data_IF_008148935974
#
_entry.id   IF_008148935974
#
_cell.length_a   1.000
_cell.length_b   1.000
_cell.length_c   1.000
_cell.angle_alpha   90.00
_cell.angle_beta   90.00
_cell.angle_gamma   90.00
#
_symmetry.space_group_name_H-M   'P 1'
#
loop_
_entity.id
_entity.type
_entity.pdbx_description
1 polymer ?
#
# COMPACT_ATOMS: atom_id res chain seq x y z
N UNK A 1 0.11 -34.53 -25.88
CA UNK A 1 -0.66 -34.45 -24.41
C UNK A 1 -0.79 -32.73 -24.34
N UNK A 2 -1.78 -32.02 -24.29
CA UNK A 2 -2.58 -31.18 -24.14
C UNK A 2 -2.20 -30.90 -22.72
N UNK A 3 -1.57 -30.06 -21.65
CA UNK A 3 -1.32 -29.81 -20.78
C UNK A 3 -1.37 -27.76 -20.51
N UNK A 4 -2.93 -28.08 -21.20
CA UNK A 4 -3.49 -26.62 -21.31
C UNK A 4 -4.98 -26.48 -20.99
N UNK A 5 -5.06 -27.46 -20.48
CA UNK A 5 -6.27 -26.81 -19.38
C UNK A 5 -6.29 -25.67 -19.15
N UNK A 6 -6.73 -24.55 -19.56
CA UNK A 6 -6.82 -23.36 -18.79
C UNK A 6 -7.58 -23.16 -17.47
N UNK A 7 -6.96 -22.80 -16.43
CA UNK A 7 -7.21 -22.78 -14.64
C UNK A 7 -7.91 -21.04 -15.50
N UNK A 8 -9.33 -21.36 -15.33
CA UNK A 8 -10.27 -20.95 -15.03
C UNK A 8 -10.63 -20.36 -13.24
N UNK A 9 -9.80 -19.07 -13.65
CA UNK A 9 -9.77 -19.16 -11.97
C UNK A 9 -8.35 -18.29 -12.05
N UNK A 10 -8.21 -16.83 -13.06
CA UNK A 10 -6.50 -16.12 -12.88
C UNK A 10 -6.61 -15.43 -11.40
N UNK A 11 -5.84 -15.68 -10.64
CA UNK A 11 -5.59 -15.27 -9.17
C UNK A 11 -5.89 -13.50 -9.15
N UNK A 12 -7.19 -13.29 -9.42
CA UNK A 12 -7.85 -11.54 -8.84
C UNK A 12 -6.78 -10.76 -7.73
N UNK A 13 -6.49 -11.84 -7.15
CA UNK A 13 -5.27 -10.86 -5.52
C UNK A 13 -4.75 -10.06 -5.89
N UNK A 14 -3.76 -10.56 -7.30
CA UNK A 14 -2.95 -9.93 -7.68
C UNK A 14 -3.11 -9.03 -9.15
N UNK A 15 -4.30 -8.24 -9.01
CA UNK A 15 -5.03 -7.48 -10.11
C UNK A 15 -4.05 -5.73 -9.66
N UNK A 16 -4.33 -5.42 -8.35
CA UNK A 16 -3.90 -3.96 -7.52
C UNK A 16 -2.50 -3.88 -8.14
N UNK A 17 -1.60 -4.65 -8.22
CA UNK A 17 -0.01 -5.16 -8.76
C UNK A 17 -0.19 -4.30 -10.40
N UNK A 18 -0.88 -4.83 -10.90
CA UNK A 18 -1.06 -4.54 -12.70
C UNK A 18 -1.01 -3.54 -13.04
N UNK A 19 -1.39 -2.37 -12.37
CA UNK A 19 -1.77 -0.83 -12.46
C UNK A 19 -0.37 -0.16 -11.61
N UNK A 20 0.56 -0.27 -11.70
CA UNK A 20 1.52 -0.23 -10.76
C UNK A 20 3.01 0.73 -11.70
N UNK A 21 2.75 0.79 -12.80
CA UNK A 21 3.59 1.30 -14.21
C UNK A 21 2.80 2.77 -14.28
N UNK A 22 4.87 3.47 -14.08
CA UNK A 22 4.53 5.12 -14.37
C UNK A 22 3.03 5.44 -15.76
N UNK A 23 3.57 4.25 -16.49
CA UNK A 23 2.25 4.59 -17.68
C UNK A 23 1.02 3.92 -17.52
N UNK A 24 1.25 3.76 -16.69
CA UNK A 24 -0.61 3.66 -16.24
C UNK A 24 -1.40 5.16 -15.54
N UNK A 25 -0.02 5.60 -14.58
CA UNK A 25 -0.51 6.51 -13.59
C UNK A 25 -0.27 7.70 -15.10
N UNK A 26 0.45 7.99 -15.82
CA UNK A 26 0.52 8.90 -16.83
C UNK A 26 -0.68 8.51 -17.71
N UNK A 27 -0.99 7.86 -18.31
CA UNK A 27 -2.27 7.13 -18.69
C UNK A 27 -4.00 7.93 -18.35
N UNK A 28 -3.43 7.35 -16.95
CA UNK A 28 -4.53 7.94 -16.13
C UNK A 28 -5.36 9.84 -16.27
N UNK A 29 -4.03 10.13 -15.66
CA UNK A 29 -3.84 11.36 -15.55
C UNK A 29 -3.92 12.21 -17.06
N UNK A 30 -3.26 12.04 -18.07
CA UNK A 30 -3.45 12.60 -19.82
C UNK A 30 -4.68 12.36 -19.97
N UNK A 31 -5.44 11.31 -19.45
CA UNK A 31 -7.06 11.32 -20.25
C UNK A 31 -7.95 12.28 -19.62
N UNK A 32 -7.70 12.43 -18.18
CA UNK A 32 -8.60 13.53 -17.51
C UNK A 32 -8.02 14.94 -17.93
N UNK A 33 -6.93 15.23 -18.26
CA UNK A 33 -6.50 16.80 -18.52
C UNK A 33 -6.67 17.16 -19.55
N UNK A 34 -6.77 15.85 -20.69
CA UNK A 34 -6.89 16.19 -22.03
C UNK A 34 -8.32 15.77 -22.67
N UNK A 35 -9.65 15.44 -21.73
CA UNK A 35 -10.47 14.97 -21.86
C UNK A 35 -10.64 13.57 -23.00
N UNK A 36 -9.88 12.49 -22.89
CA UNK A 36 -9.82 11.84 -24.33
C UNK A 36 -10.26 10.50 -23.47
N UNK A 37 -11.07 9.29 -24.46
CA UNK A 37 -11.26 8.24 -24.82
C UNK A 37 -10.72 7.65 -23.54
N UNK A 38 -11.43 6.24 -22.90
CA UNK A 38 -10.68 5.30 -21.70
C UNK A 38 -9.94 4.57 -22.72
N UNK A 39 -9.99 4.24 -23.89
CA UNK A 39 -9.25 3.37 -24.66
C UNK A 39 -8.54 4.43 -24.92
N UNK A 40 -8.15 5.80 -25.37
CA UNK A 40 -7.06 6.72 -26.14
C UNK A 40 -5.85 6.19 -26.39
N UNK A 41 -5.71 5.66 -28.17
CA UNK A 41 -4.47 5.10 -28.60
C UNK A 41 -3.28 6.60 -28.18
N UNK A 42 -3.61 7.64 -28.48
CA UNK A 42 -3.10 9.18 -28.70
C UNK A 42 -2.65 9.17 -27.24
N UNK A 43 -3.01 8.84 -25.76
CA UNK A 43 -2.68 9.08 -24.51
C UNK A 43 -1.67 7.78 -24.27
N UNK A 44 -1.76 6.77 -25.38
CA UNK A 44 -1.06 5.40 -24.72
C UNK A 44 0.37 6.05 -25.42
N UNK A 45 0.22 6.48 -26.71
CA UNK A 45 1.72 6.75 -27.75
C UNK A 45 2.69 8.13 -27.29
N UNK A 46 1.44 9.20 -26.68
CA UNK A 46 2.16 10.69 -26.02
C UNK A 46 2.69 9.61 -24.54
N UNK A 47 2.51 8.99 -23.93
CA UNK A 47 3.47 8.41 -22.76
C UNK A 47 4.35 7.72 -23.01
N UNK A 48 4.64 6.94 -24.05
CA UNK A 48 5.62 5.46 -24.41
C UNK A 48 6.48 6.27 -25.06
N UNK A 49 6.31 7.25 -26.16
CA UNK A 49 7.16 8.00 -27.10
C UNK A 49 7.63 9.41 -25.90
N UNK A 50 7.19 9.85 -24.50
CA UNK A 50 7.90 10.64 -24.14
C UNK A 50 8.56 9.79 -23.27
N UNK A 51 8.57 8.48 -22.56
CA UNK A 51 8.92 7.73 -21.96
C UNK A 51 10.46 7.78 -22.66
N UNK A 52 9.98 6.93 -23.97
CA UNK A 52 11.91 6.58 -24.74
C UNK A 52 12.22 8.00 -24.88
N UNK A 53 12.05 8.98 -25.30
CA UNK A 53 12.53 10.28 -25.24
C UNK A 53 13.33 10.58 -24.34
N UNK A 54 12.77 10.54 -23.14
CA UNK A 54 13.53 11.10 -21.36
C UNK A 54 14.54 9.75 -21.13
N UNK A 55 14.07 8.33 -21.68
CA UNK A 55 15.14 7.44 -21.50
C UNK A 55 16.43 7.76 -22.14
N UNK A 56 16.04 8.14 -23.58
CA UNK A 56 16.92 8.44 -24.37
C UNK A 56 18.32 8.84 -23.89
N UNK A 57 17.86 10.76 -23.40
CA UNK A 57 18.06 11.65 -23.49
C UNK A 57 18.93 11.66 -21.88
N UNK A 58 18.67 11.09 -20.92
CA UNK A 58 19.49 10.30 -20.01
C UNK A 58 20.67 9.33 -19.59
N UNK A 59 20.23 8.59 -20.62
CA UNK A 59 21.35 7.49 -20.96
C UNK A 59 22.62 8.44 -21.67
N UNK A 60 22.35 9.31 -22.59
CA UNK A 60 23.36 10.34 -23.17
C UNK A 60 23.96 11.28 -22.31
N UNK A 61 23.31 11.45 -21.06
CA UNK A 61 23.84 12.45 -19.64
C UNK A 61 24.43 11.73 -18.79
N UNK A 62 24.38 9.40 -18.59
CA UNK A 62 25.11 9.13 -18.25
C UNK A 62 24.27 9.05 -16.41
N UNK A 63 22.90 10.22 -16.55
CA UNK A 63 22.08 9.89 -15.52
C UNK A 63 20.82 8.99 -15.47
N UNK A 64 20.46 8.20 -14.40
CA UNK A 64 19.29 7.54 -14.07
C UNK A 64 18.39 7.57 -13.42
N UNK A 65 17.37 7.49 -14.06
CA UNK A 65 15.87 7.19 -12.60
C UNK A 65 16.01 6.02 -12.40
N UNK A 66 15.32 5.93 -11.24
CA UNK A 66 14.45 4.90 -10.40
C UNK A 66 13.24 4.78 -10.60
N UNK A 67 12.89 3.90 -11.10
CA UNK A 67 11.23 3.37 -11.74
C UNK A 67 10.44 2.68 -10.68
N UNK A 68 8.88 3.28 -10.51
CA UNK A 68 8.23 2.34 -9.35
C UNK A 68 8.67 0.97 -9.19
N UNK A 69 8.69 0.47 -8.30
CA UNK A 69 9.10 -1.08 -8.47
C UNK A 69 10.55 -1.45 -8.37
N UNK A 70 11.31 -0.26 -8.11
CA UNK A 70 12.94 -0.78 -8.33
C UNK A 70 13.42 -0.26 -6.84
N UNK A 71 14.14 -1.03 -6.34
CA UNK A 71 15.04 -0.56 -5.07
C UNK A 71 16.74 -0.30 -5.46
N UNK A 72 17.40 0.60 -4.73
CA UNK A 72 18.18 1.19 -5.43
C UNK A 72 19.49 0.33 -3.76
N UNK A 73 20.61 -0.37 -3.96
CA UNK A 73 21.04 -0.45 -3.37
C UNK A 73 22.94 -0.01 -3.32
N UNK A 74 23.51 -0.51 -2.47
CA UNK A 74 24.99 -0.07 -2.54
C UNK A 74 25.70 -1.26 -2.20
N UNK A 75 26.60 -2.22 -3.72
CA UNK A 75 27.45 -2.62 -2.96
C UNK A 75 28.77 -3.08 -3.38
N UNK A 76 29.77 -2.87 -2.76
CA UNK A 76 31.39 -2.75 -3.20
C UNK A 76 31.68 -1.05 -3.54
N UNK A 77 30.39 -0.19 -3.01
CA UNK A 77 30.68 1.10 -3.66
C UNK A 77 30.12 1.39 -4.88
N UNK A 78 29.05 0.23 -5.45
CA UNK A 78 29.02 0.57 -6.43
C UNK A 78 27.07 0.37 -6.23
N UNK A 79 26.24 1.58 -6.94
CA UNK A 79 24.80 1.64 -7.15
C UNK A 79 24.74 0.67 -7.84
N UNK A 80 23.68 0.05 -7.24
CA UNK A 80 22.84 -1.17 -7.96
C UNK A 80 21.50 -1.16 -7.65
N UNK A 81 20.23 -1.35 -8.99
CA UNK A 81 19.27 -1.41 -8.81
C UNK A 81 18.57 -3.01 -8.98
N UNK A 82 17.49 -3.01 -7.90
CA UNK A 82 17.40 -4.42 -8.38
C UNK A 82 15.60 -4.07 -8.38
N UNK A 83 14.87 -4.87 -9.34
CA UNK A 83 13.79 -4.51 -9.42
C UNK A 83 12.81 -6.06 -8.75
N UNK A 84 11.98 -5.10 -8.08
CA UNK A 84 10.88 -5.86 -7.21
C UNK A 84 9.64 -5.74 -8.09
N UNK A 85 9.34 -4.88 -9.53
CA UNK A 85 8.34 -5.26 -9.89
C UNK A 85 8.76 -4.76 -11.56
N UNK A 86 8.65 -5.58 -12.31
CA UNK A 86 9.04 -4.83 -13.96
C UNK A 86 7.94 -5.20 -14.52
N UNK A 87 7.56 -4.79 -16.04
CA UNK A 87 6.92 -4.98 -17.03
C UNK A 87 6.75 -7.09 -17.22
N UNK A 88 7.77 -7.45 -17.23
CA UNK A 88 7.81 -9.01 -17.72
C UNK A 88 6.82 -9.51 -16.12
N UNK A 89 7.49 -9.18 -14.68
CA UNK A 89 6.64 -9.84 -14.00
C UNK A 89 4.90 -9.41 -14.17
N UNK A 90 4.74 -8.32 -14.66
CA UNK A 90 2.97 -8.07 -14.56
C UNK A 90 2.58 -8.31 -15.65
N UNK A 91 3.44 -8.72 -17.00
CA UNK A 91 2.57 -9.01 -17.91
C UNK A 91 2.52 -10.78 -17.43
N UNK A 92 3.56 -11.64 -16.97
CA UNK A 92 3.17 -12.72 -16.49
C UNK A 92 1.99 -13.08 -15.59
N UNK A 93 1.72 -12.19 -14.60
CA UNK A 93 0.85 -12.00 -13.50
C UNK A 93 -0.68 -11.59 -14.37
N UNK A 94 -0.28 -11.15 -15.26
CA UNK A 94 -1.84 -10.58 -16.21
C UNK A 94 -2.31 -12.10 -17.21
N UNK A 95 -1.41 -12.80 -17.37
CA UNK A 95 -1.64 -13.66 -18.51
C UNK A 95 -1.22 -15.22 -17.22
N UNK A 96 -2.16 -14.62 -15.91
CA UNK A 96 -2.29 -16.07 -15.16
C UNK A 96 -1.15 -16.42 -14.27
N UNK A 97 -0.04 -16.34 -14.70
CA UNK A 97 1.28 -17.30 -14.01
C UNK A 97 1.04 -16.99 -12.81
N UNK A 98 1.66 -18.28 -12.08
CA UNK A 98 1.06 -18.14 -10.25
C UNK A 98 2.16 -17.11 -9.87
N UNK A 99 2.17 -17.01 -8.64
CA UNK A 99 2.63 -15.80 -8.08
C UNK A 99 4.41 -16.37 -7.82
N UNK A 100 4.15 -17.33 -7.02
CA UNK A 100 5.96 -18.21 -6.96
C UNK A 100 6.33 -17.98 -7.94
N UNK A 101 6.24 -18.41 -9.20
CA UNK A 101 7.16 -18.62 -10.49
C UNK A 101 7.41 -17.41 -10.45
N UNK A 102 6.34 -15.93 -10.69
CA UNK A 102 6.89 -14.99 -11.27
C UNK A 102 8.04 -14.07 -9.89
N UNK A 103 8.11 -14.82 -8.37
CA UNK A 103 8.47 -13.97 -7.72
C UNK A 103 10.12 -14.60 -7.89
N UNK A 104 10.24 -15.80 -8.74
CA UNK A 104 11.33 -16.96 -8.49
C UNK A 104 12.31 -16.14 -9.74
N UNK A 105 11.42 -15.91 -10.82
CA UNK A 105 12.25 -15.36 -11.94
C UNK A 105 12.36 -13.95 -11.60
N UNK A 106 11.87 -13.18 -10.96
CA UNK A 106 12.28 -11.73 -10.50
C UNK A 106 14.03 -12.18 -9.40
N UNK A 107 13.62 -12.80 -8.23
CA UNK A 107 15.20 -13.13 -8.03
C UNK A 107 16.35 -13.39 -8.52
N UNK A 108 15.58 -14.37 -9.93
CA UNK A 108 17.08 -14.55 -10.85
C UNK A 108 17.63 -13.50 -11.60
N UNK A 109 16.50 -12.06 -11.59
CA UNK A 109 17.21 -11.02 -12.46
C UNK A 109 17.83 -10.21 -11.32
N UNK A 110 17.22 -10.43 -9.56
CA UNK A 110 17.82 -9.63 -8.93
C UNK A 110 19.40 -9.90 -8.87
N UNK A 111 19.72 -11.36 -8.64
CA UNK A 111 20.68 -11.95 -8.67
C UNK A 111 21.75 -12.17 -9.92
N UNK A 112 21.05 -11.54 -11.09
CA UNK A 112 21.81 -11.70 -12.33
C UNK A 112 22.73 -9.71 -11.93
N UNK A 113 21.70 -8.73 -11.75
CA UNK A 113 22.12 -7.49 -11.45
C UNK A 113 23.41 -7.44 -9.97
N UNK A 114 23.07 -7.95 -9.07
CA UNK A 114 23.84 -8.22 -7.92
C UNK A 114 25.08 -8.96 -8.03
N UNK A 115 25.48 -9.95 -9.15
CA UNK A 115 26.50 -10.51 -10.04
C UNK A 115 26.99 -9.81 -10.76
N UNK A 116 26.47 -8.38 -11.54
CA UNK A 116 26.93 -7.54 -12.00
C UNK A 116 27.62 -6.64 -11.40
N UNK A 117 27.37 -6.36 -10.04
CA UNK A 117 28.34 -5.49 -9.04
C UNK A 117 29.64 -6.07 -8.25
N UNK A 118 28.87 -7.26 -8.05
CA UNK A 118 29.90 -8.16 -7.42
C UNK A 118 30.41 -9.98 -7.89
N UNK A 119 30.19 -10.07 -8.61
CA UNK A 119 30.59 -11.57 -9.38
C UNK A 119 30.81 -12.57 -8.50
N UNK A 120 31.00 -12.37 -7.36
CA UNK A 120 31.21 -13.46 -6.13
C UNK A 120 30.58 -13.85 -5.68
N UNK A 121 29.34 -12.81 -5.51
CA UNK A 121 27.73 -13.15 -4.79
C UNK A 121 27.37 -13.97 -4.56
N UNK A 122 26.54 -14.59 -3.86
CA UNK A 122 25.60 -15.57 -3.56
C UNK A 122 24.10 -15.29 -4.05
N UNK A 123 23.50 -16.40 -3.63
CA UNK A 123 22.43 -16.39 -3.37
C UNK A 123 21.75 -16.17 -1.89
N UNK A 124 22.42 -16.52 -1.29
CA UNK A 124 22.70 -16.03 -0.09
C UNK A 124 22.69 -14.80 0.54
N UNK A 125 23.92 -14.18 0.08
CA UNK A 125 24.02 -12.56 -0.34
C UNK A 125 22.45 -11.55 -0.82
N UNK A 126 22.05 -12.36 -1.86
CA UNK A 126 20.43 -12.03 -2.43
C UNK A 126 19.48 -11.97 -1.19
N UNK A 127 19.40 -12.99 -0.64
CA UNK A 127 18.11 -13.11 0.75
C UNK A 127 18.56 -12.36 1.07
N UNK A 128 19.85 -12.09 2.30
CA UNK A 128 20.46 -11.10 3.22
C UNK A 128 19.48 -9.95 2.38
N UNK A 129 19.82 -9.22 1.39
CA UNK A 129 18.91 -7.70 1.06
C UNK A 129 17.14 -8.06 1.01
N UNK A 130 17.16 -8.63 -0.40
CA UNK A 130 15.60 -9.15 -0.65
C UNK A 130 14.78 -10.42 0.00
N UNK A 131 15.40 -11.34 0.91
CA UNK A 131 14.27 -12.19 0.81
C UNK A 131 14.33 -13.37 1.79
N UNK A 132 14.67 -12.38 3.15
CA UNK A 132 15.19 -12.88 4.68
C UNK A 132 14.18 -14.50 4.85
N UNK A 133 13.03 -14.80 4.14
CA UNK A 133 12.40 -15.50 4.64
C UNK A 133 12.65 -17.00 4.13
N UNK A 134 14.28 -16.93 2.86
CA UNK A 134 14.11 -18.21 2.22
C UNK A 134 16.20 -18.65 2.90
N UNK A 135 16.56 -17.74 4.01
CA UNK A 135 17.14 -18.24 5.17
C UNK A 135 17.55 -19.41 5.45
N UNK A 136 18.34 -20.14 6.30
CA UNK A 136 18.23 -21.23 7.04
C UNK A 136 17.89 -20.55 8.54
N UNK A 137 16.87 -20.58 9.09
CA UNK A 137 16.30 -20.35 10.70
C UNK A 137 16.26 -21.27 11.50
N UNK A 138 16.69 -20.98 12.42
CA UNK A 138 16.26 -21.94 13.76
C UNK A 138 14.87 -21.48 14.06
N UNK A 139 13.98 -22.29 14.86
CA UNK A 139 13.02 -22.34 15.40
C UNK A 139 12.80 -21.23 16.33
N UNK A 140 12.61 -19.97 16.37
CA UNK A 140 12.37 -18.90 17.34
C UNK A 140 11.12 -19.00 18.28
N UNK A 141 11.50 -18.31 19.01
CA UNK A 141 10.67 -18.01 20.53
C UNK A 141 9.51 -17.15 19.84
N UNK A 142 8.16 -16.89 20.77
CA UNK A 142 7.07 -15.53 20.22
C UNK A 142 7.47 -14.44 20.90
N UNK A 143 8.25 -14.58 21.62
CA UNK A 143 8.88 -12.79 21.85
C UNK A 143 9.81 -12.16 20.37
N UNK A 144 8.99 -11.64 19.36
CA UNK A 144 9.65 -10.60 18.18
C UNK A 144 9.38 -9.04 18.32
N UNK A 145 8.67 -8.69 18.83
CA UNK A 145 8.19 -7.03 19.06
C UNK A 145 9.73 -6.60 19.21
N UNK A 146 9.95 -5.60 18.76
CA UNK A 146 10.97 -4.00 19.29
C UNK A 146 10.22 -4.06 20.46
N UNK A 147 11.59 -3.76 20.89
CA UNK A 147 11.11 -3.18 22.94
C UNK A 147 10.86 -1.31 22.92
N UNK A 148 10.93 -0.81 21.97
CA UNK A 148 10.32 0.49 21.59
C UNK A 148 9.71 0.59 20.07
N UNK A 149 8.42 1.45 19.76
CA UNK A 149 8.06 1.82 18.95
C UNK A 149 8.69 2.73 18.19
N UNK A 150 8.68 2.48 16.60
CA UNK A 150 9.31 4.22 15.82
C UNK A 150 8.43 5.49 16.79
N UNK A 151 9.80 6.24 16.99
CA UNK A 151 8.94 7.85 16.45
C UNK A 151 8.92 8.27 15.51
N UNK A 152 7.23 8.25 15.25
CA UNK A 152 6.67 8.78 14.08
C UNK A 152 6.95 10.02 13.74
N UNK A 153 7.15 11.05 14.55
CA UNK A 153 7.63 12.51 14.80
C UNK A 153 9.04 12.41 13.98
N UNK A 154 9.88 11.51 14.72
CA UNK A 154 11.24 11.46 14.58
C UNK A 154 11.90 10.88 12.51
N UNK A 155 10.77 10.16 12.09
CA UNK A 155 11.00 9.17 10.64
C UNK A 155 11.21 10.63 9.72
N UNK A 156 12.65 10.96 9.15
CA UNK A 156 12.26 11.89 8.06
C UNK A 156 11.89 11.48 7.14
N UNK A 157 11.23 11.40 6.08
CA UNK A 157 10.32 11.29 4.27
C UNK A 157 11.38 11.07 3.72
N UNK A 158 11.82 9.85 3.47
CA UNK A 158 12.78 9.63 2.10
C UNK A 158 11.97 10.75 0.96
N UNK A 159 12.73 11.57 0.40
CA UNK A 159 12.56 12.59 -0.96
C UNK A 159 11.21 12.81 -1.45
N UNK A 160 10.32 14.29 -1.51
CA UNK A 160 11.72 15.24 -2.14
C UNK A 160 11.55 16.52 -1.44
N UNK A 161 11.92 17.63 -1.86
CA UNK A 161 11.86 18.64 -1.47
C UNK A 161 11.23 19.64 -2.91
N UNK A 162 10.96 19.38 -4.06
CA UNK A 162 10.40 19.88 -4.86
C UNK A 162 10.36 18.83 -6.31
N UNK A 163 9.13 18.99 -7.21
CA UNK A 163 9.13 18.62 -8.59
C UNK A 163 10.44 18.59 -9.84
N UNK A 164 10.94 19.95 -9.56
CA UNK A 164 11.63 20.46 -10.00
C UNK A 164 13.04 20.02 -10.69
N UNK A 165 12.84 19.14 -11.28
CA UNK A 165 13.93 18.74 -12.40
C UNK A 165 13.29 19.20 -14.04
N UNK A 166 13.86 20.26 -14.14
CA UNK A 166 13.15 20.80 -15.82
C UNK A 166 13.73 20.09 -16.78
N UNK A 167 12.73 19.25 -16.96
CA UNK A 167 13.30 18.24 -18.15
C UNK A 167 13.42 19.61 -19.77
N UNK A 168 14.77 19.74 -20.18
CA UNK A 168 14.59 20.73 -21.13
C UNK A 168 13.55 20.28 -22.36
N UNK A 169 13.06 21.37 -22.85
CA UNK A 169 12.52 21.26 -24.14
C UNK A 169 13.12 19.78 -25.29
N UNK A 170 14.31 19.83 -25.56
CA UNK A 170 15.31 19.33 -26.15
C UNK A 170 15.01 17.87 -25.88
N UNK A 171 14.88 17.56 -24.45
CA UNK A 171 14.63 16.06 -24.53
C UNK A 171 13.31 15.61 -24.87
N UNK A 172 12.22 16.27 -24.78
CA UNK A 172 11.26 16.09 -25.73
C UNK A 172 11.14 16.19 -27.16
N UNK A 173 11.52 16.92 -27.53
CA UNK A 173 11.42 17.23 -29.39
C UNK A 173 11.14 16.17 -29.90
N UNK A 174 11.80 14.79 -29.49
CA UNK A 174 11.43 13.76 -30.39
C UNK A 174 10.16 13.23 -30.44
N UNK A 175 9.31 13.11 -29.17
CA UNK A 175 8.40 12.62 -28.92
C UNK A 175 7.18 13.83 -29.89
N UNK A 176 7.71 15.23 -29.63
CA UNK A 176 6.76 16.15 -30.16
C UNK A 176 6.46 15.97 -31.69
N UNK A 177 7.88 15.04 -31.98
CA UNK A 177 8.10 15.27 -33.55
C UNK A 177 7.20 14.21 -34.05
N UNK A 178 7.17 12.60 -33.12
CA UNK A 178 6.37 11.67 -33.28
C UNK A 178 5.32 12.20 -33.47
N UNK A 179 4.60 12.68 -32.35
CA UNK A 179 3.25 13.02 -31.95
C UNK A 179 2.59 13.65 -32.87
N UNK A 180 3.31 14.93 -33.70
CA UNK A 180 2.70 15.54 -35.36
C UNK A 180 2.98 14.73 -36.23
N UNK A 181 4.07 13.92 -36.36
CA UNK A 181 4.24 13.31 -37.97
C UNK A 181 3.68 12.13 -37.84
N UNK A 182 3.64 11.03 -36.84
CA UNK A 182 2.55 9.83 -37.29
C UNK A 182 1.18 9.64 -36.20
N UNK A 183 1.06 10.89 -35.63
CA UNK A 183 -0.55 10.47 -35.08
C UNK A 183 -1.22 11.74 -35.44
N UNK A 184 -0.72 12.99 -36.03
CA UNK A 184 -1.74 13.62 -36.74
C UNK A 184 -2.44 14.97 -35.65
N UNK A 185 -1.15 14.97 -34.64
CA UNK A 185 -1.54 16.03 -33.70
C UNK A 185 -1.45 17.70 -33.71
N UNK A 186 -1.84 18.62 -33.69
CA UNK A 186 -1.57 19.62 -33.73
C UNK A 186 0.08 20.07 -32.22
N UNK A 187 1.20 20.77 -33.33
CA UNK A 187 1.95 20.79 -32.67
C UNK A 187 1.74 21.74 -31.29
N UNK A 188 1.13 22.16 -31.07
CA UNK A 188 0.83 22.97 -28.85
C UNK A 188 -0.05 21.99 -28.26
N UNK A 189 -0.93 20.80 -29.23
CA UNK A 189 -1.65 19.41 -28.37
C UNK A 189 -0.10 18.23 -28.10
N UNK A 190 0.38 17.79 -28.93
CA UNK A 190 1.35 17.72 -29.02
C UNK A 190 2.50 17.88 -28.07
N UNK A 191 2.94 19.24 -27.79
CA UNK A 191 3.63 19.77 -26.36
C UNK A 191 3.46 19.57 -25.35
N UNK A 192 1.93 20.15 -25.18
CA UNK A 192 1.42 19.84 -23.87
C UNK A 192 1.30 18.61 -23.59
N UNK A 193 0.69 17.47 -24.37
CA UNK A 193 0.74 16.28 -24.44
C UNK A 193 1.82 15.53 -23.35
N UNK A 194 2.95 15.91 -24.18
CA UNK A 194 4.39 15.74 -23.87
C UNK A 194 4.79 15.94 -22.64
N UNK A 195 4.62 17.26 -22.23
CA UNK A 195 5.46 18.01 -21.01
C UNK A 195 4.56 17.39 -20.08
N UNK A 196 3.36 17.08 -20.21
CA UNK A 196 2.39 16.51 -19.01
C UNK A 196 2.79 15.53 -18.50
N UNK A 197 2.53 14.55 -19.34
CA UNK A 197 3.79 12.72 -19.53
C UNK A 197 4.70 13.27 -19.01
N UNK A 198 5.89 14.04 -19.39
CA UNK A 198 7.08 13.96 -18.67
C UNK A 198 6.90 14.20 -17.56
N UNK A 199 6.21 15.44 -17.17
CA UNK A 199 6.41 15.77 -15.57
C UNK A 199 5.42 14.50 -14.58
N UNK A 200 4.58 13.85 -15.07
CA UNK A 200 4.11 12.58 -13.85
C UNK A 200 5.29 11.73 -14.75
N UNK A 201 6.22 11.70 -15.20
CA UNK A 201 7.06 10.15 -15.56
C UNK A 201 7.91 10.91 -14.72
N UNK A 202 8.59 11.75 -14.57
CA UNK A 202 9.62 12.47 -13.38
C UNK A 202 9.28 12.40 -11.94
N UNK A 203 7.60 12.71 -11.67
CA UNK A 203 7.18 12.82 -10.48
C UNK A 203 7.21 11.23 -10.23
N UNK A 204 6.86 10.22 -10.50
CA UNK A 204 6.86 8.61 -10.22
C UNK A 204 8.18 8.30 -10.21
N UNK A 205 9.36 8.69 -11.45
CA UNK A 205 10.61 8.12 -10.99
C UNK A 205 11.62 9.33 -10.44
N UNK A 206 11.78 9.17 -8.91
CA UNK A 206 13.07 10.15 -9.01
C UNK A 206 14.63 9.74 -9.34
N UNK A 207 15.20 10.56 -9.54
CA UNK A 207 16.74 10.59 -9.75
C UNK A 207 17.72 9.61 -8.69
N UNK A 208 18.07 8.34 -9.29
CA UNK A 208 19.09 7.98 -7.98
C UNK A 208 20.13 8.71 -6.96
N UNK A 209 20.42 9.90 -7.21
CA UNK A 209 20.99 11.19 -6.70
C UNK A 209 19.73 11.70 -5.49
N UNK A 210 19.15 11.58 -5.75
CA UNK A 210 17.63 11.99 -4.83
C UNK A 210 17.70 10.95 -3.72
N UNK A 211 17.81 9.42 -3.88
CA UNK A 211 18.11 8.58 -2.82
C UNK A 211 19.59 7.96 -2.53
N UNK A 212 19.01 7.17 -1.23
CA UNK A 212 19.98 6.30 -0.25
C UNK A 212 19.75 5.40 -0.52
N UNK A 213 20.70 4.58 -1.01
CA UNK A 213 20.94 3.23 -0.50
C UNK A 213 19.65 2.83 0.35
N UNK A 214 18.84 1.59 0.09
CA UNK A 214 18.25 0.67 1.02
C UNK A 214 16.70 1.25 0.70
N UNK A 215 16.55 2.25 -0.27
CA UNK A 215 15.51 2.97 -0.74
C UNK A 215 14.77 2.30 -2.05
N UNK A 216 13.18 2.39 -1.93
CA UNK A 216 12.52 2.02 -3.14
C UNK A 216 11.56 3.02 -3.26
N UNK A 217 11.40 3.05 -4.70
CA UNK A 217 10.12 4.24 -5.32
C UNK A 217 9.24 2.58 -5.23
N UNK A 218 8.07 3.48 -4.97
CA UNK A 218 6.64 2.09 -4.85
C UNK A 218 5.52 3.21 -5.57
N UNK A 219 4.75 2.93 -6.03
CA UNK A 219 3.17 3.84 -5.93
C UNK A 219 2.28 2.83 -5.14
N UNK A 220 1.61 3.98 -4.43
CA UNK A 220 0.54 3.72 -3.34
C UNK A 220 -0.92 4.08 -3.38
N UNK A 221 -1.26 3.86 -2.78
CA UNK A 221 -3.13 4.45 -2.98
C UNK A 221 -2.85 5.58 -2.27
N UNK A 222 -3.19 6.88 -2.92
CA UNK A 222 -3.61 8.60 -1.77
C UNK A 222 -4.64 8.28 -0.64
N UNK A 223 -4.79 8.62 0.43
CA UNK A 223 -5.08 9.23 1.66
C UNK A 223 -6.48 9.59 1.20
N UNK A 224 -6.18 10.96 0.39
CA UNK A 224 -7.45 11.30 -0.07
C UNK A 224 -8.41 11.10 -1.22
N UNK A 225 -7.97 9.77 -1.47
CA UNK A 225 -8.70 9.71 -2.74
C UNK A 225 -9.64 7.97 -2.72
N UNK A 226 -10.06 7.94 -3.45
CA UNK A 226 -11.27 7.00 -3.33
C UNK A 226 -11.15 5.47 -2.92
N UNK A 227 -11.88 4.83 -2.65
CA UNK A 227 -11.89 2.80 -2.81
C UNK A 227 -11.45 2.00 -3.76
N UNK A 228 -11.25 2.77 -4.94
CA UNK A 228 -11.00 2.26 -6.27
C UNK A 228 -10.00 2.24 -6.72
N UNK A 229 -9.50 1.22 -7.08
CA UNK A 229 -8.05 1.33 -8.07
C UNK A 229 -7.70 1.53 -9.33
N UNK A 230 -7.93 3.22 -9.11
CA UNK A 230 -7.70 4.00 -10.22
C UNK A 230 -6.30 3.95 -10.20
N UNK A 231 -5.81 3.95 -11.38
CA UNK A 231 -3.79 4.64 -11.12
C UNK A 231 -3.80 6.02 -11.35
N UNK A 232 -4.65 6.94 -11.91
CA UNK A 232 -4.73 8.37 -11.14
C UNK A 232 -4.86 8.48 -9.74
N UNK A 233 -5.03 7.69 -8.53
CA UNK A 233 -5.32 7.78 -7.58
C UNK A 233 -3.69 7.74 -6.86
N UNK A 234 -3.08 6.66 -7.43
CA UNK A 234 -1.52 6.81 -6.83
C UNK A 234 -0.84 8.10 -6.75
N UNK A 235 -0.15 7.63 -5.39
CA UNK A 235 0.93 8.88 -4.97
C UNK A 235 2.47 7.62 -5.07
N UNK A 236 3.37 7.90 -6.08
CA UNK A 236 4.53 7.59 -5.33
C UNK A 236 5.57 8.25 -4.44
N UNK A 237 6.02 7.36 -3.83
CA UNK A 237 5.98 7.53 -2.04
C UNK A 237 7.55 6.14 -2.52
N UNK A 238 9.06 7.04 -1.42
CA UNK A 238 10.16 6.71 -1.46
C UNK A 238 9.53 5.92 0.18
N UNK A 239 10.39 4.36 0.18
CA UNK A 239 9.90 3.37 1.19
C UNK A 239 11.37 3.57 1.68
N UNK A 240 11.83 3.25 2.51
CA UNK A 240 13.51 2.81 2.89
C UNK A 240 13.00 1.22 3.19
N UNK A 241 13.35 0.64 2.55
CA UNK A 241 13.29 -1.09 2.99
C UNK A 241 14.29 -1.58 3.68
N UNK A 242 15.28 -1.32 3.66
CA UNK A 242 16.45 -1.51 4.15
C UNK A 242 17.32 -0.05 4.73
N UNK A 243 17.17 -0.45 5.92
CA UNK A 243 18.35 0.52 6.61
C UNK A 243 19.78 0.18 6.74
N UNK A 244 20.74 0.87 6.82
CA UNK A 244 21.72 0.29 7.74
C UNK A 244 21.51 -0.29 9.51
N UNK A 245 20.82 -0.22 10.17
CA UNK A 245 20.58 -0.36 11.25
C UNK A 245 19.53 -1.56 11.11
N UNK A 246 19.38 -2.05 9.76
CA UNK A 246 18.66 -3.34 9.71
C UNK A 246 20.07 -4.49 9.62
N UNK A 247 21.18 -3.98 9.08
CA UNK A 247 22.06 -5.03 8.65
C UNK A 247 22.87 -5.28 10.11
N UNK A 248 22.82 -4.73 11.19
CA UNK A 248 23.24 -4.77 12.61
C UNK A 248 22.02 -6.06 13.25
N UNK A 249 20.95 -6.34 12.82
CA UNK A 249 19.94 -7.24 13.34
C UNK A 249 20.52 -8.66 13.47
N UNK A 250 20.57 -9.67 14.28
CA UNK A 250 20.66 -11.01 14.32
C UNK A 250 19.54 -11.53 13.49
N UNK A 251 19.86 -12.33 12.60
CA UNK A 251 18.98 -13.10 11.40
C UNK A 251 19.17 -14.65 12.20
N UNK A 252 19.00 -15.47 12.72
CA UNK A 252 19.72 -16.41 12.79
C UNK A 252 17.89 -17.31 13.60
N UNK A 253 16.79 -16.63 13.76
CA UNK A 253 15.62 -17.25 14.08
C UNK A 253 14.53 -17.19 13.43
N UNK A 254 13.53 -17.77 13.22
CA UNK A 254 11.96 -17.18 12.50
C UNK A 254 11.88 -15.97 13.91
N UNK A 255 11.89 -16.01 14.85
CA UNK A 255 11.53 -14.96 15.89
C UNK A 255 12.50 -13.29 15.48
N UNK A 256 13.71 -13.48 14.87
CA UNK A 256 14.89 -12.18 14.32
C UNK A 256 13.92 -12.06 13.05
N UNK A 257 13.85 -12.77 12.41
CA UNK A 257 12.89 -12.34 11.09
C UNK A 257 11.46 -11.69 11.17
N UNK A 258 10.81 -12.27 12.02
CA UNK A 258 9.86 -10.94 12.10
C UNK A 258 9.87 -9.91 12.78
N UNK A 259 11.07 -9.60 14.17
CA UNK A 259 11.51 -8.57 14.09
C UNK A 259 11.80 -7.90 13.37
N UNK A 260 12.77 -8.04 12.57
CA UNK A 260 13.23 -7.65 11.47
C UNK A 260 11.98 -7.03 10.32
N UNK A 261 11.31 -7.42 10.55
CA UNK A 261 10.00 -7.60 9.43
C UNK A 261 9.03 -6.62 10.18
N UNK A 262 8.73 -6.75 11.51
CA UNK A 262 8.39 -5.52 12.17
C UNK A 262 8.80 -4.37 12.34
N UNK A 263 9.74 -4.24 12.68
CA UNK A 263 10.76 -2.84 12.09
C UNK A 263 10.64 -2.25 10.65
N UNK A 264 10.92 -3.37 9.68
CA UNK A 264 10.58 -2.70 7.87
C UNK A 264 8.82 -2.26 8.13
N UNK A 265 8.18 -2.99 8.26
CA UNK A 265 7.07 -2.69 8.80
C UNK A 265 6.38 -1.51 9.22
N UNK A 266 6.82 -0.90 10.20
CA UNK A 266 6.88 0.16 10.86
C UNK A 266 6.99 1.30 9.85
N UNK A 267 8.27 1.07 9.69
CA UNK A 267 8.81 1.75 9.11
C UNK A 267 8.45 2.54 7.88
N UNK A 268 7.83 1.63 7.04
CA UNK A 268 7.16 2.15 5.02
C UNK A 268 6.08 2.17 5.37
N UNK A 269 4.97 1.83 6.51
CA UNK A 269 3.56 2.55 6.55
C UNK A 269 3.86 3.60 7.20
N UNK A 270 4.91 4.08 8.04
CA UNK A 270 4.44 5.70 8.94
C UNK A 270 5.51 6.39 7.30
N UNK A 271 6.72 5.73 6.53
CA UNK A 271 6.96 6.93 5.45
C UNK A 271 5.87 7.26 4.57
N UNK A 272 5.13 6.03 4.27
CA UNK A 272 4.06 6.07 3.08
C UNK A 272 2.93 7.30 3.55
N UNK A 273 2.45 7.21 4.96
CA UNK A 273 1.42 7.94 5.66
C UNK A 273 2.05 9.37 5.60
N UNK A 274 3.27 9.47 5.53
CA UNK A 274 3.92 11.18 5.77
C UNK A 274 3.44 11.56 4.53
N UNK A 275 3.75 10.90 3.09
CA UNK A 275 3.59 10.81 1.65
C UNK A 275 2.42 10.99 1.49
N UNK A 276 1.13 11.38 2.23
CA UNK A 276 -0.21 11.00 1.75
C UNK A 276 -0.30 9.99 1.11
N UNK A 277 0.33 8.83 1.30
CA UNK A 277 -0.17 7.39 0.49
C UNK A 277 -0.27 6.34 1.91
N UNK A 278 -1.10 5.22 0.91
CA UNK A 278 -0.71 4.28 1.98
C UNK A 278 -0.57 2.69 1.53
N UNK A 279 -0.17 1.90 2.01
CA UNK A 279 0.09 0.25 1.02
C UNK A 279 -1.32 -0.24 1.67
N UNK A 280 -1.10 -1.17 0.40
CA UNK A 280 -2.20 -2.11 0.88
C UNK A 280 -1.52 -3.91 1.17
N UNK A 281 -2.02 -4.32 1.58
CA UNK A 281 -1.86 -5.64 2.76
C UNK A 281 -1.20 -6.27 1.67
N UNK A 282 -1.54 -6.30 0.19
CA UNK A 282 -0.87 -7.31 -1.01
C UNK A 282 1.03 -6.28 -1.10
N UNK A 283 0.56 -5.10 -1.36
CA UNK A 283 1.31 -4.10 -1.58
C UNK A 283 2.99 -4.95 -0.31
N UNK A 284 2.42 -4.11 0.97
CA UNK A 284 3.04 -5.28 2.36
C UNK A 284 3.43 -6.50 2.05
N UNK A 285 2.80 -7.64 2.02
CA UNK A 285 3.51 -9.18 1.82
C UNK A 285 4.53 -8.99 0.15
N UNK A 286 4.40 -8.04 -0.72
CA UNK A 286 5.39 -8.02 -1.63
C UNK A 286 6.64 -7.57 -1.86
N UNK A 287 6.51 -6.17 -1.02
CA UNK A 287 7.73 -5.29 -0.75
C UNK A 287 8.44 -5.87 0.28
N UNK A 288 7.83 -6.85 1.25
CA UNK A 288 8.45 -7.18 2.69
C UNK A 288 8.98 -9.11 1.98
N UNK A 289 8.14 -9.38 1.07
CA UNK A 289 8.52 -10.97 0.75
C UNK A 289 7.98 -11.54 1.80
N UNK A 290 6.81 -11.55 2.52
CA UNK A 290 6.50 -12.38 3.65
C UNK A 290 5.57 -12.65 3.02
N UNK A 291 4.77 -14.45 3.91
CA UNK A 291 3.05 -14.36 3.34
C UNK A 291 2.17 -13.99 4.30
N UNK A 292 0.98 -13.76 3.95
CA UNK A 292 -0.29 -13.14 3.99
C UNK A 292 -0.44 -13.44 5.90
N UNK A 293 -0.17 -15.19 6.19
CA UNK A 293 -0.75 -15.34 7.27
C UNK A 293 0.97 -14.53 8.50
N UNK A 294 1.77 -14.25 7.95
CA UNK A 294 3.26 -13.75 8.81
C UNK A 294 2.29 -12.48 8.99
N UNK A 295 2.14 -11.79 8.25
CA UNK A 295 2.02 -10.23 8.12
C UNK A 295 0.96 -9.92 8.87
N UNK A 296 -0.36 -10.70 8.98
CA UNK A 296 -1.24 -10.89 9.79
C UNK A 296 -0.71 -11.00 11.05
N UNK A 297 -0.13 -12.01 11.31
CA UNK A 297 0.04 -12.23 12.61
C UNK A 297 1.23 -10.91 13.50
N UNK A 298 1.58 -10.50 12.73
CA UNK A 298 2.75 -8.85 13.07
C UNK A 298 1.78 -8.15 13.32
N UNK A 299 0.66 -7.76 12.78
CA UNK A 299 -0.48 -6.82 13.15
C UNK A 299 -0.99 -6.38 14.14
N UNK A 300 -1.63 -7.65 14.08
CA UNK A 300 -2.41 -8.25 15.04
C UNK A 300 -1.41 -8.33 16.95
N UNK A 301 -0.10 -8.75 16.69
CA UNK A 301 0.61 -8.30 17.72
C UNK A 301 1.06 -7.48 18.19
N UNK A 302 1.60 -6.44 17.18
CA UNK A 302 1.74 -5.12 17.16
C UNK A 302 0.70 -4.29 17.58
N UNK A 303 -0.47 -4.46 17.39
CA UNK A 303 -1.70 -3.79 17.68
C UNK A 303 -1.75 -4.52 19.36
N UNK A 304 -1.83 -5.75 19.77
CA UNK A 304 -1.78 -5.96 20.83
C UNK A 304 -1.10 -5.64 22.35
N UNK A 305 0.03 -5.15 21.36
CA UNK A 305 1.18 -5.03 22.47
C UNK A 305 1.48 -3.46 22.74
N UNK A 306 1.06 -2.68 21.60
CA UNK A 306 1.43 -1.04 21.54
C UNK A 306 0.18 -0.58 21.80
N UNK A 307 -0.96 -1.21 20.96
CA UNK A 307 -2.50 -0.43 20.98
C UNK A 307 -2.48 0.30 19.93
N UNK A 308 -1.91 0.10 19.11
CA UNK A 308 -2.03 1.30 17.98
C UNK A 308 -1.92 0.07 16.56
N UNK A 309 -2.59 1.21 15.65
CA UNK A 309 -3.28 0.05 14.07
C UNK A 309 -1.84 1.01 13.66
N UNK A 310 -1.23 -0.01 12.68
CA UNK A 310 -0.39 0.52 11.85
C UNK A 310 -1.03 1.32 10.49
N UNK A 311 -0.76 2.95 9.50
CA UNK A 311 -1.54 2.83 8.52
C UNK A 311 -1.60 1.61 7.41
N UNK A 312 -2.55 1.25 6.84
CA UNK A 312 -2.70 0.80 5.66
C UNK A 312 -3.52 0.63 4.63
N UNK A 313 -3.57 0.73 3.57
CA UNK A 313 -4.89 1.38 3.03
C UNK A 313 -6.07 0.24 3.72
N UNK A 314 -6.18 -0.52 3.90
CA UNK A 314 -6.99 -1.58 4.44
C UNK A 314 -7.95 -0.70 5.84
N UNK A 315 -6.87 0.03 6.66
CA UNK A 315 -7.08 0.19 7.73
C UNK A 315 -7.96 1.78 7.26
N UNK A 316 -6.58 2.81 6.61
CA UNK A 316 -7.51 3.77 6.34
C UNK A 316 -8.24 4.07 5.38
N UNK A 317 -8.55 3.25 4.11
CA UNK A 317 -9.13 3.75 3.07
C UNK A 317 -10.53 2.85 3.30
N UNK A 318 -10.43 1.90 4.53
CA UNK A 318 -11.71 1.26 4.18
C UNK A 318 -11.60 -0.20 3.81
N UNK A 319 -10.71 -0.16 2.72
CA UNK A 319 -10.43 -0.86 1.95
C UNK A 319 -10.17 -2.91 2.21
N UNK A 320 -10.12 -3.00 3.43
CA UNK A 320 -9.87 -4.01 4.36
C UNK A 320 -11.56 -4.73 3.99
N UNK A 321 -11.41 -6.11 3.91
CA UNK A 321 -12.62 -6.89 4.52
C UNK A 321 -12.63 -7.25 6.24
N UNK A 322 -11.49 -6.78 6.97
CA UNK A 322 -11.34 -7.25 8.48
C UNK A 322 -12.23 -6.44 8.93
N UNK A 323 -13.42 -6.08 9.51
CA UNK A 323 -13.96 -5.04 10.66
C UNK A 323 -13.40 -4.99 11.91
N UNK A 324 -11.68 -5.60 11.92
CA UNK A 324 -10.83 -5.70 13.24
C UNK A 324 -10.76 -4.12 13.70
N UNK A 325 -9.96 -3.37 12.46
CA UNK A 325 -10.44 -1.84 13.30
C UNK A 325 -10.99 -1.37 13.90
N UNK A 326 -12.62 -1.76 13.20
CA UNK A 326 -14.00 -0.74 14.10
C UNK A 326 -13.91 -1.84 14.78
N UNK A 327 -14.01 -2.72 15.42
CA UNK A 327 -14.05 -3.65 16.82
C UNK A 327 -12.99 -2.99 17.68
N UNK A 328 -11.88 -2.62 17.60
CA UNK A 328 -10.85 -1.72 17.98
C UNK A 328 -11.36 -0.48 18.57
N UNK A 329 -11.65 0.06 17.31
CA UNK A 329 -12.52 1.65 17.51
C UNK A 329 -13.80 1.80 18.32
N UNK A 330 -14.45 1.10 18.71
CA UNK A 330 -15.53 0.46 19.86
C UNK A 330 -14.91 0.16 21.18
N UNK A 331 -13.90 -1.27 21.34
CA UNK A 331 -13.09 -1.35 22.77
C UNK A 331 -12.16 0.15 22.96
N UNK A 332 -11.22 0.70 22.01
CA UNK A 332 -10.70 2.08 22.55
C UNK A 332 -12.08 2.51 23.37
N UNK A 333 -12.77 3.30 22.34
CA UNK A 333 -14.23 4.07 22.97
C UNK A 333 -14.78 3.44 24.51
N UNK A 334 -14.81 2.29 24.95
CA UNK A 334 -15.26 1.61 25.84
C UNK A 334 -14.30 2.20 26.98
N UNK A 335 -13.16 1.94 26.51
CA UNK A 335 -11.97 2.16 27.49
C UNK A 335 -11.84 3.38 27.98
N UNK A 336 -12.87 4.39 27.21
CA UNK A 336 -12.69 5.91 27.84
C UNK A 336 -12.09 6.69 27.03
N UNK A 337 -11.48 6.66 25.60
CA UNK A 337 -10.67 7.26 24.96
C UNK A 337 -11.59 8.68 24.20
N UNK A 338 -11.37 9.47 24.18
CA UNK A 338 -12.07 10.63 22.90
C UNK A 338 -11.71 10.05 21.90
N UNK A 339 -12.32 10.31 20.88
CA UNK A 339 -12.71 10.33 19.61
C UNK A 339 -10.93 11.13 18.97
N UNK A 340 -10.49 11.75 19.08
CA UNK A 340 -9.34 12.41 18.89
C UNK A 340 -8.10 11.41 19.28
N UNK A 341 -8.17 11.15 20.57
CA UNK A 341 -7.09 10.35 20.91
C UNK A 341 -7.14 8.57 20.33
N UNK A 342 -8.34 8.39 20.03
CA UNK A 342 -8.70 7.13 18.69
C UNK A 342 -8.11 7.47 17.32
N UNK A 343 -8.84 8.56 17.26
CA UNK A 343 -8.37 8.80 15.50
C UNK A 343 -6.80 9.45 15.33
N UNK A 344 -6.24 9.24 16.36
CA UNK A 344 -4.49 9.34 16.27
C UNK A 344 -3.64 8.08 16.53
N UNK A 345 -4.48 6.97 17.36
CA UNK A 345 -3.82 5.90 17.48
C UNK A 345 -4.08 4.96 16.03
N UNK A 346 -5.25 5.08 15.91
CA UNK A 346 -5.50 4.42 14.23
C UNK A 346 -5.44 4.93 12.91
N UNK A 347 -4.43 6.21 12.96
CA UNK A 347 -4.53 6.85 11.75
C UNK A 347 -6.03 7.47 10.76
N UNK A 348 -6.61 7.74 11.74
CA UNK A 348 -7.84 8.08 11.31
C UNK A 348 -8.34 9.26 10.90
N UNK A 349 -9.68 9.61 10.05
CA UNK A 349 -9.72 11.04 10.32
C UNK A 349 -11.24 11.00 11.97
N UNK A 350 -11.21 11.81 12.50
CA UNK A 350 -12.15 11.88 13.98
C UNK A 350 -13.59 11.86 13.13
N UNK A 351 -14.08 12.32 12.26
CA UNK A 351 -15.03 12.43 11.11
C UNK A 351 -15.32 10.59 11.05
N UNK A 352 -14.42 9.58 10.28
CA UNK A 352 -14.28 8.40 10.21
C UNK A 352 -14.33 7.43 11.72
N UNK A 353 -14.06 8.18 12.96
CA UNK A 353 -14.20 7.56 14.09
C UNK A 353 -15.91 7.67 14.73
N UNK A 354 -15.99 9.29 14.57
CA UNK A 354 -17.63 9.04 14.78
C UNK A 354 -18.67 8.33 13.84
N UNK A 355 -18.22 8.54 12.91
CA UNK A 355 -19.44 7.71 12.28
C UNK A 355 -19.27 6.18 12.34
N UNK A 356 -18.07 5.46 13.02
CA UNK A 356 -18.22 4.23 13.60
C UNK A 356 -19.24 4.10 14.71
N UNK A 357 -18.30 5.39 15.68
CA UNK A 357 -19.03 4.88 17.09
C UNK A 357 -20.79 5.30 16.85
N UNK A 358 -21.23 6.45 16.19
CA UNK A 358 -22.72 6.44 16.04
C UNK A 358 -23.55 5.31 15.38
N UNK A 359 -22.94 4.56 14.37
CA UNK A 359 -23.27 2.68 14.03
C UNK A 359 -23.22 1.80 15.11
N UNK A 360 -22.42 2.22 16.28
CA UNK A 360 -22.58 1.35 17.20
C UNK A 360 -23.77 1.62 18.32
N UNK A 361 -23.44 2.62 18.82
CA UNK A 361 -24.64 3.29 19.31
C UNK A 361 -25.35 2.82 18.82
N UNK A 362 -26.27 3.39 17.52
CA UNK A 362 -27.40 2.95 16.46
C UNK A 362 -28.14 1.27 17.02
N UNK A 363 -26.93 0.29 16.80
CA UNK A 363 -27.10 -0.83 16.89
C UNK A 363 -27.23 -1.18 18.47
N UNK A 364 -26.58 -0.67 19.07
CA UNK A 364 -27.25 -0.89 20.93
C UNK A 364 -28.43 -0.41 20.74
N UNK A 365 -29.04 0.61 20.88
CA UNK A 365 -30.14 1.21 20.71
C UNK A 365 -31.17 0.12 20.52
N UNK A 366 -30.97 0.06 19.10
CA UNK A 366 -31.68 -1.41 17.95
C UNK A 366 -32.05 -2.60 18.90
N UNK A 367 -31.23 -3.04 19.57
CA UNK A 367 -30.79 -4.47 20.68
C UNK A 367 -31.67 -3.89 21.66
N UNK A 368 -31.76 -2.74 22.22
CA UNK A 368 -32.38 -2.83 23.35
C UNK A 368 -33.74 -2.60 23.31
N UNK A 369 -34.25 -1.84 22.06
CA UNK A 369 -35.90 -2.17 21.73
C UNK A 369 -36.07 -3.24 21.12
N UNK A 370 -34.93 -4.66 21.21
CA UNK A 370 -36.01 -6.05 20.87
C UNK A 370 -36.04 -5.72 18.94
N UNK A 371 -35.38 -4.74 18.26
CA UNK A 371 -35.46 -5.01 16.70
C UNK A 371 -35.08 -6.66 16.20
N UNK A 372 -35.76 -7.07 15.27
CA UNK A 372 -35.89 -8.00 14.78
C UNK A 372 -34.40 -8.14 13.60
N UNK A 373 -33.28 -8.88 13.79
CA UNK A 373 -31.84 -9.24 13.24
C UNK A 373 -32.74 -8.59 11.71
N UNK A 374 -33.73 -9.45 11.37
CA UNK A 374 -33.95 -9.30 9.82
C UNK A 374 -34.24 -8.03 8.99
N UNK A 375 -34.54 -6.96 10.32
CA UNK A 375 -35.26 -5.52 9.84
C UNK A 375 -33.82 -4.65 9.87
N UNK A 376 -32.71 -5.19 10.53
CA UNK A 376 -31.44 -4.19 10.79
C UNK A 376 -31.52 -3.86 9.47
N UNK A 377 -30.80 -4.29 8.34
CA UNK A 377 -30.36 -3.52 7.00
C UNK A 377 -31.41 -2.76 6.93
N UNK A 378 -32.50 -2.77 6.58
CA UNK A 378 -33.64 -1.65 6.73
C UNK A 378 -33.41 -0.96 7.29
N UNK A 379 -33.40 -0.64 8.57
CA UNK A 379 -33.60 0.31 9.27
C UNK A 379 -32.12 0.91 9.36
N UNK A 380 -31.06 0.64 9.64
CA UNK A 380 -29.41 0.94 9.32
C UNK A 380 -29.31 1.61 7.66
N UNK A 381 -29.85 1.15 6.83
CA UNK A 381 -29.14 1.13 5.57
C UNK A 381 -28.26 0.35 5.52
N UNK A 382 -27.20 -0.46 6.88
CA UNK A 382 -25.91 -1.51 6.26
C UNK A 382 -26.11 -2.72 5.86
N UNK A 383 -24.96 -3.21 5.34
CA UNK A 383 -24.69 -4.35 4.99
C UNK A 383 -25.21 -5.60 6.14
N UNK A 384 -25.85 -6.74 6.05
CA UNK A 384 -25.96 -8.00 7.32
C UNK A 384 -24.81 -8.17 7.84
N UNK A 385 -23.94 -8.27 7.24
CA UNK A 385 -22.42 -8.91 8.11
C UNK A 385 -21.82 -7.64 8.62
N UNK A 386 -21.95 -6.87 8.36
CA UNK A 386 -21.31 -5.38 9.51
C UNK A 386 -22.29 -5.30 10.49
N UNK A 387 -23.90 -5.48 10.41
CA UNK A 387 -24.65 -5.42 11.61
C UNK A 387 -24.41 -6.74 12.22
N UNK A 388 -24.20 -7.87 11.67
CA UNK A 388 -23.67 -8.99 12.90
C UNK A 388 -22.57 -8.87 13.27
N UNK A 389 -21.75 -8.82 13.13
CA UNK A 389 -20.36 -7.96 13.60
C UNK A 389 -20.63 -7.10 14.73
N UNK A 390 -21.21 -5.46 14.45
CA UNK A 390 -21.87 -5.25 15.56
C UNK A 390 -22.51 -5.80 16.70
N UNK A 391 -23.34 -6.80 16.41
CA UNK A 391 -24.03 -7.18 17.43
C UNK A 391 -23.21 -8.24 18.56
N UNK A 392 -21.97 -9.00 17.64
CA UNK A 392 -21.27 -10.04 18.48
C UNK A 392 -20.61 -9.27 19.63
N UNK A 393 -20.14 -7.46 18.78
CA UNK A 393 -19.33 -6.96 19.66
C UNK A 393 -20.36 -6.13 21.18
N UNK A 394 -21.93 -5.76 21.00
CA UNK A 394 -22.60 -5.86 21.81
C UNK A 394 -23.07 -6.96 22.72
N UNK A 395 -23.01 -7.90 22.13
CA UNK A 395 -23.21 -9.45 23.36
C UNK A 395 -21.94 -9.81 24.45
N UNK A 396 -20.43 -9.10 23.61
CA UNK A 396 -19.64 -9.48 24.75
C UNK A 396 -19.16 -8.48 25.73
N UNK A 397 -19.54 -7.07 25.47
CA UNK A 397 -19.12 -5.89 26.13
C UNK A 397 -20.70 -5.89 27.33
N UNK A 398 -21.83 -6.06 26.80
CA UNK A 398 -23.01 -6.01 27.64
C UNK A 398 -24.27 -7.34 27.47
N UNK A 399 -23.56 -8.29 28.14
CA UNK A 399 -24.43 -9.52 27.82
C UNK A 399 -25.86 -9.53 28.56
N UNK A 400 -26.41 -8.42 29.23
CA UNK A 400 -27.07 -8.37 30.19
C UNK A 400 -28.12 -7.34 29.90
N UNK A 401 -29.49 -7.52 29.72
CA UNK A 401 -30.11 -6.10 29.50
C UNK A 401 -30.33 -5.01 30.19
N UNK A 402 -30.05 -4.98 31.71
CA UNK A 402 -29.35 -4.12 32.89
C UNK A 402 -27.96 -3.80 32.62
N UNK A 403 -26.93 -3.90 32.38
CA UNK A 403 -25.86 -3.53 31.94
C UNK A 403 -25.64 -2.97 30.80
N UNK A 404 -26.81 -3.02 29.62
CA UNK A 404 -26.90 -2.50 27.84
C UNK A 404 -27.91 -0.69 28.55
N UNK A 405 -28.87 -0.66 29.55
CA UNK A 405 -29.48 0.20 29.77
C UNK A 405 -28.66 0.64 30.48
N UNK A 406 -27.76 0.46 31.43
CA UNK A 406 -26.67 1.17 32.69
C UNK A 406 -26.08 2.01 31.93
N UNK A 407 -25.23 1.44 30.61
CA UNK A 407 -24.48 1.69 29.66
C UNK A 407 -25.03 3.08 28.61
N UNK A 408 -26.54 3.38 28.72
CA UNK A 408 -27.06 3.98 28.09
C UNK A 408 -27.55 5.28 28.69
N UNK A 409 -28.11 4.67 29.61
CA UNK A 409 -28.27 5.75 31.02
C UNK A 409 -27.05 6.32 31.57
N UNK A 410 -25.98 6.16 31.34
CA UNK A 410 -24.49 6.68 31.72
C UNK A 410 -24.44 7.87 30.76
N UNK A 411 -24.23 7.38 29.66
CA UNK A 411 -24.56 8.57 27.94
C UNK A 411 -25.69 9.56 28.39
N UNK A 412 -26.98 9.50 29.02
CA UNK A 412 -28.09 10.09 29.30
C UNK A 412 -28.86 9.91 28.28
N UNK A 413 -29.01 8.89 28.21
CA UNK A 413 -30.32 8.67 26.88
C UNK A 413 -31.29 8.24 27.96
N UNK A 414 -32.62 8.98 27.61
CA UNK A 414 -33.83 8.68 28.27
C UNK A 414 -34.14 7.17 27.84
N UNK A 415 -34.03 6.18 28.16
CA UNK A 415 -34.97 5.17 27.51
C UNK A 415 -36.29 4.70 28.60
N UNK A 416 -37.34 4.99 26.92
CA UNK A 416 -38.58 4.92 27.76
C UNK A 416 -38.55 3.15 27.58
N UNK A 417 -38.89 2.59 28.86
CA UNK A 417 -39.33 1.17 28.91
C UNK A 417 -40.33 1.21 27.95
N UNK A 418 -40.37 -0.40 27.04
CA UNK A 418 -41.20 -0.74 26.70
C UNK A 418 -42.14 -1.96 27.26
N UNK A 419 -43.35 -1.01 27.86
CA UNK A 419 -44.24 -1.35 28.64
C UNK A 419 -44.88 -2.49 28.05
N UNK A 420 -44.41 -3.68 28.70
CA UNK A 420 -44.73 -5.30 27.80
C UNK A 420 -45.99 -5.25 27.33
N UNK A 421 -46.38 -4.88 26.37
CA UNK A 421 -47.29 -6.14 25.57
C UNK A 421 -47.42 -7.66 26.17
N UNK A 422 -48.71 -7.93 27.12
CA UNK A 422 -48.98 -9.28 27.72
C UNK A 422 -48.70 -10.64 26.23
#
# INVERSE_FOLDING_TARGET
>A
MNILQTKKGINQRYNALLVRETAAVQKAHLKKEFELAEASRVAEAACALTAKALQTWEKTRGTRRLAPGELLLEEGGQKIVLPFLNEKALYQLKNGTGYRAVKRELELCQFEQLKKANPEATMEDLWHLVNQGELTLKRGGKDFLPEKRLDSEKVQVPGRKSFQGEIPPEALEPAVKSLVDDWGLRPAQAEAMTSSAARIYTWCSPLISELKPGQMVWLAHGTKKSRHTDPGLFQPVVLTLLSPEDKELPLATTADLKRLKTIQLERITTEAWKQDAVLTTLDLEWILQISPAMLRGILEAYFEHFGIILPTAGTVLDMGRTLTHKKIVVELSLNGLSTQEISRRIYHTPEAVDNYLRLFERVLLLKYYRVPVSALPRVTGYSKSLLDEHLELVEKHFPTEEALADYLGQRGIQLEKNSTGK
#
